data_IF_110103897941
#
_entry.id   IF_110103897941
#
_cell.length_a   1.000
_cell.length_b   1.000
_cell.length_c   1.000
_cell.angle_alpha   90.00
_cell.angle_beta   90.00
_cell.angle_gamma   90.00
#
_symmetry.space_group_name_H-M   'P 1'
#
loop_
_entity.id
_entity.type
_entity.pdbx_description
1 polymer ?
#
# COMPACT_ATOMS: atom_id res chain seq x y z
N UNK A 1 -24.53 38.37 44.14
CA UNK A 1 -24.62 37.47 43.72
C UNK A 1 -24.18 37.15 42.05
N UNK A 2 -23.32 35.84 42.08
CA UNK A 2 -22.60 36.04 40.46
C UNK A 2 -23.56 35.45 39.28
N UNK A 3 -23.10 35.85 38.16
CA UNK A 3 -23.79 35.90 36.96
C UNK A 3 -23.28 34.17 36.44
N UNK A 4 -24.22 33.42 35.53
CA UNK A 4 -23.44 32.51 34.58
C UNK A 4 -23.43 33.22 33.07
N UNK A 5 -22.60 33.72 32.12
CA UNK A 5 -22.36 33.97 30.98
C UNK A 5 -22.23 32.21 30.34
N UNK A 6 -23.03 32.04 29.14
CA UNK A 6 -23.53 31.66 28.44
C UNK A 6 -22.59 31.81 27.16
N UNK A 7 -21.31 30.91 26.85
CA UNK A 7 -20.30 30.71 25.82
C UNK A 7 -21.10 30.08 24.91
N UNK A 8 -21.83 30.38 23.47
CA UNK A 8 -22.04 29.36 22.72
C UNK A 8 -20.77 28.97 21.54
N UNK A 9 -20.38 27.48 21.53
CA UNK A 9 -19.51 26.82 20.37
C UNK A 9 -19.98 26.95 19.50
N UNK A 10 -19.50 27.64 18.54
CA UNK A 10 -19.86 27.04 17.11
C UNK A 10 -18.91 26.15 16.38
N UNK A 11 -18.94 24.78 16.22
CA UNK A 11 -18.57 23.28 15.96
C UNK A 11 -17.86 24.48 14.25
N UNK A 12 -16.68 24.00 14.29
CA UNK A 12 -16.26 24.16 13.15
C UNK A 12 -16.29 22.99 12.53
N UNK A 13 -16.90 22.70 11.13
CA UNK A 13 -16.85 21.94 10.00
C UNK A 13 -15.33 21.28 9.79
N UNK A 14 -15.31 20.05 9.94
CA UNK A 14 -14.02 19.54 9.52
C UNK A 14 -13.94 19.07 7.92
N UNK A 15 -13.28 19.48 7.00
CA UNK A 15 -13.18 19.47 5.49
C UNK A 15 -12.81 17.81 4.95
N UNK A 16 -13.95 17.57 4.84
CA UNK A 16 -13.99 16.56 3.80
C UNK A 16 -12.83 16.23 2.86
N UNK A 17 -11.79 15.46 3.24
CA UNK A 17 -10.73 14.37 2.62
C UNK A 17 -11.08 14.17 0.97
N UNK A 18 -10.80 14.63 0.05
CA UNK A 18 -10.82 14.79 -1.09
C UNK A 18 -10.35 13.53 -1.67
N UNK A 19 -10.57 12.49 -2.13
CA UNK A 19 -9.63 11.05 -2.48
C UNK A 19 -9.56 11.64 -3.95
N UNK A 20 -8.34 12.11 -4.17
CA UNK A 20 -8.39 11.89 -5.40
C UNK A 20 -7.18 10.99 -5.67
N UNK A 21 -7.68 10.44 -7.37
CA UNK A 21 -7.78 8.90 -8.04
C UNK A 21 -5.69 9.09 -8.18
N UNK A 22 -5.22 7.95 -8.21
CA UNK A 22 -3.60 7.82 -7.75
C UNK A 22 -2.93 8.54 -9.14
N UNK A 23 -2.14 8.80 -9.28
CA UNK A 23 -1.56 8.79 -10.13
C UNK A 23 -0.73 7.91 -11.09
N UNK A 24 0.20 7.00 -9.38
CA UNK A 24 0.86 5.91 -10.03
C UNK A 24 -0.11 4.62 -9.96
N UNK A 25 -0.47 3.62 -10.90
CA UNK A 25 -1.19 2.66 -10.57
C UNK A 25 -0.37 1.94 -10.42
N UNK A 26 -0.50 1.08 -8.61
CA UNK A 26 -0.35 0.00 -8.28
C UNK A 26 -0.86 -1.03 -8.12
N UNK A 27 -0.68 -2.50 -8.73
CA UNK A 27 -2.16 -3.31 -8.55
C UNK A 27 -2.04 -3.95 -7.08
N UNK A 28 -3.20 -4.13 -6.56
CA UNK A 28 -4.06 -4.21 -5.18
C UNK A 28 -4.37 -5.73 -5.16
N UNK A 29 -4.13 -6.94 -4.60
CA UNK A 29 -5.03 -7.80 -4.39
C UNK A 29 -6.50 -7.66 -3.97
N UNK A 30 -7.26 -8.19 -4.17
CA UNK A 30 -9.11 -7.97 -3.86
C UNK A 30 -9.28 -8.22 -2.33
N UNK A 31 -8.74 -8.93 -1.55
CA UNK A 31 -8.03 -9.23 -0.23
C UNK A 31 -7.11 -7.76 0.70
N UNK A 32 -6.58 -7.16 0.09
CA UNK A 32 -5.98 -5.55 0.55
C UNK A 32 -6.75 -5.28 1.40
N UNK A 33 -6.00 -5.08 2.65
CA UNK A 33 -6.04 -4.10 4.00
C UNK A 33 -5.22 -2.86 3.69
N UNK A 34 -5.44 -2.16 2.87
CA UNK A 34 -4.60 -0.85 2.73
C UNK A 34 -4.06 -0.56 3.80
N UNK A 35 -2.85 0.09 4.65
CA UNK A 35 -1.87 0.31 5.78
C UNK A 35 -1.90 1.80 5.21
N UNK A 36 -0.97 1.82 4.34
CA UNK A 36 -0.46 3.27 4.08
C UNK A 36 -0.14 3.11 1.92
N UNK A 37 -0.44 4.43 1.47
CA UNK A 37 -0.65 4.48 0.49
C UNK A 37 -0.11 6.18 -0.40
N UNK A 38 1.05 6.22 -0.90
CA UNK A 38 1.96 7.65 -1.44
C UNK A 38 2.05 7.30 -2.89
N UNK A 39 0.73 8.01 -3.84
CA UNK A 39 0.94 7.31 -5.15
C UNK A 39 0.43 8.90 -6.08
N UNK A 40 1.27 9.87 -5.42
CA UNK A 40 0.31 11.03 -5.84
C UNK A 40 1.76 11.31 -7.11
N UNK A 41 3.19 11.20 -6.63
CA UNK A 41 4.37 11.06 -8.13
C UNK A 41 5.09 9.93 -6.93
N UNK A 42 6.08 9.82 -8.15
CA UNK A 42 7.22 9.07 -8.03
C UNK A 42 8.56 9.30 -6.63
N UNK A 43 9.28 8.12 -6.11
CA UNK A 43 8.33 7.17 -6.07
C UNK A 43 7.04 6.49 -5.10
N UNK A 44 6.26 6.22 -6.13
CA UNK A 44 4.84 5.53 -5.55
C UNK A 44 5.35 4.44 -3.90
N UNK A 45 4.57 4.12 -3.01
CA UNK A 45 4.35 3.50 -2.13
C UNK A 45 3.24 2.68 -1.46
N UNK A 46 3.19 1.47 -1.76
CA UNK A 46 1.99 1.15 -0.52
C UNK A 46 2.14 0.28 -0.19
N UNK A 47 1.45 0.03 0.93
CA UNK A 47 2.16 -1.16 2.01
C UNK A 47 0.01 -1.51 2.34
N UNK A 48 0.20 -2.78 2.09
CA UNK A 48 -1.02 -3.29 2.77
C UNK A 48 -0.68 -4.89 3.42
N UNK A 49 -2.11 -5.38 4.31
CA UNK A 49 -2.08 -7.06 4.44
C UNK A 49 -3.12 -7.46 3.81
N UNK A 50 -2.95 -9.02 3.49
CA UNK A 50 -3.25 -9.70 2.58
C UNK A 50 -3.09 -11.05 3.89
N UNK A 51 -4.30 -11.81 3.62
CA UNK A 51 -4.91 -13.24 4.02
C UNK A 51 -4.22 -14.10 2.89
N UNK A 52 -3.99 -14.35 1.90
CA UNK A 52 -3.37 -14.70 1.00
C UNK A 52 -1.97 -15.25 1.20
N UNK A 53 -1.63 -17.03 0.85
CA UNK A 53 -0.20 -17.04 0.83
C UNK A 53 0.93 -16.32 -0.06
N UNK A 54 2.03 -16.07 0.73
CA UNK A 54 2.96 -15.66 -0.15
C UNK A 54 3.08 -15.49 -1.48
N UNK A 55 2.49 -17.33 -2.06
CA UNK A 55 2.73 -17.63 -3.29
C UNK A 55 1.79 -17.39 -4.17
N UNK A 56 0.52 -17.05 -3.18
CA UNK A 56 -0.52 -16.30 -4.05
C UNK A 56 -0.44 -15.14 -4.89
N UNK A 57 0.16 -14.28 -3.55
CA UNK A 57 0.62 -12.53 -3.87
C UNK A 57 1.63 -12.83 -5.04
N UNK A 58 2.45 -14.08 -5.07
CA UNK A 58 3.79 -13.65 -5.73
C UNK A 58 3.02 -13.94 -7.18
N UNK A 59 2.24 -15.38 -7.46
CA UNK A 59 1.21 -14.95 -8.80
C UNK A 59 0.69 -13.82 -8.88
N UNK A 60 0.08 -13.22 -8.42
CA UNK A 60 -1.10 -12.49 -8.52
C UNK A 60 -0.08 -11.27 -8.94
N UNK A 61 1.31 -10.92 -8.68
CA UNK A 61 2.23 -9.84 -9.02
C UNK A 61 2.55 -10.52 -10.13
N UNK A 62 2.89 -11.47 -10.72
CA UNK A 62 3.29 -12.48 -11.48
C UNK A 62 2.49 -12.09 -12.81
N UNK A 63 1.38 -12.30 -12.68
CA UNK A 63 0.06 -11.83 -13.50
C UNK A 63 0.13 -10.63 -13.76
N UNK A 64 0.40 -9.86 -12.90
CA UNK A 64 0.12 -8.35 -13.46
C UNK A 64 1.31 -7.78 -14.23
N UNK A 65 2.30 -8.12 -13.66
CA UNK A 65 3.61 -7.25 -13.95
C UNK A 65 4.86 -8.43 -14.71
N UNK A 66 4.50 -9.85 -15.03
CA UNK A 66 5.18 -10.55 -15.68
C UNK A 66 6.14 -11.53 -14.86
N UNK A 67 7.60 -11.90 -15.48
CA UNK A 67 8.15 -12.57 -14.69
C UNK A 67 9.19 -11.74 -14.24
N UNK A 68 9.56 -11.76 -12.10
CA UNK A 68 10.40 -11.21 -12.08
C UNK A 68 11.51 -11.29 -12.46
N UNK A 69 12.68 -10.10 -12.71
CA UNK A 69 13.93 -9.70 -12.96
C UNK A 69 14.92 -10.61 -11.83
N UNK A 70 14.17 -10.64 -10.37
CA UNK A 70 14.61 -11.31 -9.35
C UNK A 70 13.69 -11.69 -8.31
N UNK A 71 14.36 -12.91 -7.66
CA UNK A 71 13.34 -12.81 -6.27
C UNK A 71 14.68 -13.55 -5.27
N UNK A 72 14.49 -13.15 -4.32
CA UNK A 72 15.33 -13.31 -3.49
C UNK A 72 14.19 -13.35 -2.08
N UNK A 73 14.88 -14.37 -0.80
CA UNK A 73 14.24 -14.07 0.57
C UNK A 73 15.47 -13.35 1.50
N UNK A 74 15.12 -12.27 2.38
CA UNK A 74 15.92 -11.99 3.01
C UNK A 74 15.36 -11.54 4.28
N UNK A 75 15.40 -12.40 5.38
CA UNK A 75 15.40 -11.88 6.91
C UNK A 75 13.78 -12.61 7.13
N UNK A 76 13.39 -13.59 6.19
CA UNK A 76 11.89 -14.03 6.34
C UNK A 76 11.04 -12.96 5.44
N UNK A 77 11.64 -11.93 4.49
CA UNK A 77 10.68 -11.16 3.45
C UNK A 77 11.19 -11.65 1.86
N UNK A 78 10.32 -11.99 1.39
CA UNK A 78 10.77 -12.22 -0.23
C UNK A 78 10.53 -11.28 -1.37
N UNK A 79 11.73 -10.79 -1.58
CA UNK A 79 11.74 -9.72 -2.59
C UNK A 79 11.74 -9.80 -4.10
N UNK A 80 10.51 -9.32 -5.03
CA UNK A 80 10.37 -9.63 -6.20
C UNK A 80 11.05 -8.41 -6.65
N UNK A 81 11.76 -8.06 -7.43
CA UNK A 81 11.66 -6.78 -8.49
C UNK A 81 11.32 -7.31 -10.20
N UNK A 82 10.20 -6.40 -10.66
CA UNK A 82 9.98 -6.21 -11.68
C UNK A 82 10.18 -4.96 -12.67
N UNK A 83 10.37 -5.56 -14.05
CA UNK A 83 10.22 -4.01 -14.43
C UNK A 83 9.09 -3.90 -15.72
N UNK A 84 8.70 -3.27 -15.77
CA UNK A 84 7.39 -3.00 -16.83
C UNK A 84 6.95 -1.71 -17.18
N UNK A 85 7.29 -1.45 -18.53
CA UNK A 85 6.94 0.19 -19.34
C UNK A 85 7.77 1.10 -18.54
N UNK A 86 9.25 1.02 -18.76
CA UNK A 86 10.20 1.67 -18.08
C UNK A 86 10.14 2.15 -16.40
N UNK A 87 9.40 1.01 -15.99
CA UNK A 87 9.19 1.22 -14.16
C UNK A 87 9.79 0.38 -13.54
N UNK A 88 10.50 0.31 -12.28
CA UNK A 88 11.01 -0.52 -11.60
C UNK A 88 9.87 -0.65 -10.19
N UNK A 89 9.20 -2.17 -10.07
CA UNK A 89 8.60 -2.22 -9.12
C UNK A 89 9.38 -3.40 -8.41
N UNK A 90 9.71 -3.14 -6.53
CA UNK A 90 10.02 -3.77 -5.80
C UNK A 90 8.68 -4.31 -4.74
N UNK A 91 8.44 -5.37 -4.81
CA UNK A 91 7.68 -5.95 -4.50
C UNK A 91 8.08 -6.74 -2.55
N UNK A 92 7.48 -6.48 -1.62
CA UNK A 92 8.18 -7.35 -0.50
C UNK A 92 7.50 -8.34 0.07
N UNK A 93 7.27 -9.35 0.44
CA UNK A 93 6.14 -9.91 1.00
C UNK A 93 6.68 -10.71 1.72
N UNK A 94 5.83 -10.24 3.15
CA UNK A 94 6.15 -11.10 4.71
C UNK A 94 6.00 -12.58 4.56
N UNK A 95 7.25 -13.39 4.70
CA UNK A 95 7.02 -15.00 4.53
C UNK A 95 6.89 -15.49 5.69
N UNK A 96 6.78 -14.98 6.64
CA UNK A 96 6.75 -15.56 8.31
C UNK A 96 5.69 -15.63 8.92
N UNK A 97 4.93 -14.65 8.61
CA UNK A 97 3.57 -14.45 8.94
C UNK A 97 2.28 -15.22 8.25
N UNK A 98 1.65 -15.97 8.90
CA UNK A 98 -0.13 -16.35 8.38
C UNK A 98 -1.45 -15.72 8.72
N UNK A 99 -1.78 -15.72 7.62
CA UNK A 99 -3.46 -14.83 7.50
C UNK A 99 -3.02 -13.51 8.03
N UNK A 100 -1.92 -12.61 8.11
CA UNK A 100 -2.23 -11.34 7.47
C UNK A 100 -0.54 -10.94 7.22
N UNK A 101 -0.24 -11.13 6.23
CA UNK A 101 0.88 -10.34 5.33
C UNK A 101 1.24 -9.28 5.23
N UNK A 102 1.93 -8.64 5.49
CA UNK A 102 2.59 -7.51 4.98
C UNK A 102 3.14 -7.61 3.55
N UNK A 103 2.89 -6.95 2.52
CA UNK A 103 3.04 -6.95 1.61
C UNK A 103 3.66 -5.16 1.32
N UNK A 104 4.28 -5.06 0.86
CA UNK A 104 5.57 -3.60 0.43
C UNK A 104 5.63 -3.30 -1.06
N UNK A 105 5.31 -2.54 -1.56
CA UNK A 105 5.37 -1.89 -3.10
C UNK A 105 5.90 -0.44 -2.94
N UNK A 106 7.21 -0.95 -3.80
CA UNK A 106 7.84 0.67 -3.96
C UNK A 106 7.68 0.39 -5.77
N UNK A 107 7.38 1.87 -6.27
CA UNK A 107 7.39 1.93 -7.89
C UNK A 107 8.47 2.92 -8.04
N UNK A 108 8.76 2.79 -8.96
CA UNK A 108 10.21 4.19 -9.12
C UNK A 108 10.43 3.95 -11.03
N UNK A 109 10.80 5.45 -11.25
CA UNK A 109 11.19 5.20 -12.79
C UNK A 109 12.69 4.91 -13.63
#
# INVERSE_FOLDING_TARGET
MLLPLLASATLASAEESQVTDPVVAIPLTNDAKVFSRYDDDYPAILTFFSQLSESEIKSFYDDELGEPLSAKTVYGRLELKYAQNDKSYRVIIDSLQENHREVDVLVSE
#
